data_IF_771291844218
#
_entry.id   IF_771291844218
#
_cell.length_a   1.000
_cell.length_b   1.000
_cell.length_c   1.000
_cell.angle_alpha   90.00
_cell.angle_beta   90.00
_cell.angle_gamma   90.00
#
_symmetry.space_group_name_H-M   'P 1'
#
loop_
_entity.id
_entity.type
_entity.pdbx_description
1 polymer ?
#
# COMPACT_ATOMS: atom_id res chain seq x y z
N UNK A 1 -0.42 -18.74 1.06
CA UNK A 1 -1.65 -18.89 0.13
C UNK A 1 -1.57 -17.68 -0.94
N UNK A 2 -1.92 -17.45 -1.97
CA UNK A 2 -2.48 -16.81 -3.03
C UNK A 2 -3.79 -16.03 -2.44
N UNK A 3 -4.11 -14.89 -2.91
CA UNK A 3 -5.51 -14.38 -2.01
C UNK A 3 -5.78 -13.18 -3.45
N UNK A 4 -6.98 -13.22 -3.56
CA UNK A 4 -7.52 -11.83 -4.96
C UNK A 4 -6.56 -10.69 -4.67
N UNK A 5 -6.17 -10.16 -3.52
CA UNK A 5 -5.11 -8.91 -3.32
C UNK A 5 -4.21 -8.99 -3.84
N UNK A 6 -3.55 -10.11 -4.31
CA UNK A 6 -2.36 -10.25 -4.48
C UNK A 6 -2.19 -9.78 -6.49
N UNK A 7 -3.23 -9.85 -7.09
CA UNK A 7 -4.10 -9.50 -8.47
C UNK A 7 -4.17 -7.98 -8.72
N UNK A 8 -5.38 -7.63 -7.86
CA UNK A 8 -5.57 -6.02 -8.20
C UNK A 8 -4.19 -5.01 -8.65
N UNK A 9 -2.87 -5.37 -8.56
CA UNK A 9 -1.96 -4.31 -9.11
C UNK A 9 -1.95 -4.43 -10.84
N UNK A 10 -2.69 -5.80 -11.06
CA UNK A 10 -3.30 -5.99 -12.38
C UNK A 10 -4.52 -5.84 -12.88
N UNK A 11 -5.58 -5.38 -12.11
CA UNK A 11 -6.30 -5.00 -12.66
C UNK A 11 -6.79 -3.64 -13.09
N UNK A 12 -5.99 -2.84 -13.43
CA UNK A 12 -6.02 -1.70 -14.62
C UNK A 12 -5.78 -2.70 -16.40
N UNK A 13 -4.66 -3.39 -16.40
CA UNK A 13 -4.51 -4.14 -17.67
C UNK A 13 -5.32 -5.08 -17.86
N UNK A 14 -6.32 -5.81 -16.91
CA UNK A 14 -7.33 -6.49 -17.43
C UNK A 14 -8.85 -5.80 -17.50
N UNK A 15 -9.02 -4.31 -16.54
CA UNK A 15 -10.05 -3.52 -17.37
C UNK A 15 -9.83 -3.27 -18.39
N UNK A 16 -8.43 -2.83 -18.83
CA UNK A 16 -8.14 -2.13 -20.64
C UNK A 16 -8.66 -3.59 -21.98
N UNK A 17 -8.02 -4.38 -21.33
CA UNK A 17 -8.49 -5.94 -22.18
C UNK A 17 -9.74 -6.32 -21.95
N UNK A 18 -10.34 -5.92 -20.87
CA UNK A 18 -11.81 -6.70 -21.24
C UNK A 18 -12.67 -5.53 -21.93
N UNK A 19 -12.58 -4.64 -21.65
CA UNK A 19 -13.08 -2.72 -22.24
C UNK A 19 -13.18 -3.20 -24.02
N UNK A 20 -11.73 -3.44 -24.47
CA UNK A 20 -11.80 -3.46 -25.90
C UNK A 20 -12.13 -4.96 -26.36
N UNK A 21 -12.77 -5.75 -25.64
CA UNK A 21 -13.50 -6.76 -26.67
C UNK A 21 -14.97 -6.83 -26.44
N UNK A 22 -15.11 -5.76 -27.26
CA UNK A 22 -16.78 -5.91 -27.80
C UNK A 22 -17.15 -6.09 -29.24
N UNK A 23 -17.80 -7.43 -29.32
CA UNK A 23 -18.04 -7.68 -30.52
C UNK A 23 -19.50 -8.33 -30.39
N UNK A 24 -20.44 -7.16 -30.97
CA UNK A 24 -22.21 -7.25 -30.67
C UNK A 24 -22.61 -8.01 -31.58
N UNK A 25 -23.39 -9.52 -30.84
CA UNK A 25 -23.64 -10.57 -31.37
C UNK A 25 -25.14 -10.75 -30.72
N UNK A 26 -25.88 -10.19 -29.97
CA UNK A 26 -26.57 -10.19 -28.84
C UNK A 26 -28.11 -11.46 -28.97
N UNK A 27 -28.20 -11.05 -30.01
CA UNK A 27 -29.73 -11.68 -30.58
C UNK A 27 -29.79 -13.48 -30.65
N UNK A 28 -28.51 -13.74 -31.12
CA UNK A 28 -28.27 -15.06 -31.37
C UNK A 28 -28.19 -16.16 -30.12
N UNK A 29 -27.68 -15.69 -29.00
CA UNK A 29 -27.89 -16.00 -27.54
C UNK A 29 -28.93 -15.75 -26.95
N UNK A 30 -29.71 -14.98 -27.20
CA UNK A 30 -30.96 -14.88 -26.56
C UNK A 30 -32.08 -16.09 -27.17
N UNK A 31 -31.60 -16.63 -28.00
CA UNK A 31 -32.84 -17.71 -28.79
C UNK A 31 -32.42 -19.16 -27.79
N UNK A 32 -30.91 -19.22 -27.19
CA UNK A 32 -30.25 -20.39 -26.50
C UNK A 32 -30.92 -20.31 -25.20
N UNK A 33 -31.40 -19.10 -24.34
CA UNK A 33 -32.51 -18.78 -23.43
C UNK A 33 -33.37 -18.70 -23.22
N UNK A 34 -34.00 -19.75 -23.88
CA UNK A 34 -35.76 -20.45 -24.48
C UNK A 34 -35.85 -21.96 -23.77
N UNK A 35 -36.64 -21.85 -23.25
CA UNK A 35 -37.35 -23.28 -22.31
C UNK A 35 -36.48 -23.24 -20.82
N UNK A 36 -35.95 -24.27 -20.22
CA UNK A 36 -34.91 -23.80 -19.02
C UNK A 36 -34.09 -22.84 -18.43
N UNK A 37 -33.48 -22.67 -19.50
CA UNK A 37 -32.57 -21.60 -19.34
C UNK A 37 -33.14 -19.89 -19.12
N UNK A 38 -34.37 -19.82 -18.99
CA UNK A 38 -35.08 -18.52 -19.31
C UNK A 38 -35.49 -17.50 -18.26
N UNK A 39 -34.48 -18.55 -16.70
CA UNK A 39 -34.32 -18.16 -15.26
C UNK A 39 -33.01 -17.37 -15.00
N UNK A 40 -32.01 -17.61 -15.67
CA UNK A 40 -30.28 -17.65 -15.68
C UNK A 40 -30.23 -16.07 -16.07
N UNK A 41 -29.20 -15.49 -15.14
CA UNK A 41 -28.83 -14.11 -15.22
C UNK A 41 -28.89 -13.83 -16.46
N UNK A 42 -27.76 -14.46 -17.27
CA UNK A 42 -26.90 -13.92 -18.67
C UNK A 42 -28.39 -14.06 -19.45
N UNK A 43 -29.05 -14.96 -19.19
CA UNK A 43 -30.94 -14.64 -19.76
C UNK A 43 -31.90 -13.53 -19.85
N UNK A 44 -31.87 -12.68 -18.95
CA UNK A 44 -31.78 -11.16 -18.74
C UNK A 44 -31.51 -10.30 -19.94
N UNK A 45 -32.10 -9.27 -20.39
CA UNK A 45 -32.00 -8.76 -21.30
C UNK A 45 -30.57 -7.51 -20.92
N UNK A 46 -30.73 -7.10 -19.77
CA UNK A 46 -30.06 -6.08 -18.58
C UNK A 46 -29.01 -6.92 -18.29
N UNK A 47 -28.53 -8.25 -18.78
CA UNK A 47 -26.80 -9.25 -18.51
C UNK A 47 -26.27 -9.94 -19.55
N UNK A 48 -27.24 -9.87 -20.54
CA UNK A 48 -26.90 -10.72 -21.80
C UNK A 48 -25.44 -10.16 -22.19
N UNK A 49 -25.07 -9.07 -22.62
CA UNK A 49 -23.92 -8.10 -23.32
C UNK A 49 -23.41 -8.86 -21.99
N UNK A 50 -23.33 -8.40 -20.97
CA UNK A 50 -22.00 -8.39 -19.54
C UNK A 50 -21.61 -9.48 -19.58
N UNK A 51 -22.91 -10.63 -19.71
CA UNK A 51 -21.82 -11.77 -19.70
C UNK A 51 -21.76 -12.80 -21.04
N UNK A 52 -22.15 -12.13 -22.44
CA UNK A 52 -21.49 -12.98 -23.19
C UNK A 52 -19.72 -12.22 -23.41
N UNK A 53 -19.42 -10.89 -22.66
CA UNK A 53 -18.33 -10.09 -22.83
C UNK A 53 -17.28 -10.66 -22.01
N UNK A 54 -18.34 -11.06 -20.76
CA UNK A 54 -17.24 -11.86 -19.37
C UNK A 54 -16.26 -13.63 -20.11
N UNK A 55 -17.24 -14.31 -21.17
CA UNK A 55 -16.94 -15.33 -21.76
C UNK A 55 -16.26 -15.17 -22.71
N UNK A 56 -16.46 -14.33 -23.63
CA UNK A 56 -15.30 -13.84 -24.67
C UNK A 56 -13.61 -13.25 -24.29
N UNK A 57 -14.08 -12.54 -23.00
CA UNK A 57 -12.71 -12.24 -21.87
C UNK A 57 -11.98 -13.67 -21.27
N UNK A 58 -12.46 -14.13 -21.06
CA UNK A 58 -12.42 -15.51 -20.41
C UNK A 58 -11.72 -16.77 -21.35
N UNK A 59 -12.17 -16.33 -22.55
CA UNK A 59 -11.45 -17.40 -23.88
C UNK A 59 -10.22 -16.61 -24.22
N UNK A 60 -10.02 -15.42 -23.62
CA UNK A 60 -8.30 -14.31 -24.42
C UNK A 60 -7.45 -14.71 -22.86
N UNK A 61 -8.24 -14.56 -21.78
CA UNK A 61 -7.06 -15.19 -20.80
C UNK A 61 -5.78 -16.36 -21.16
N UNK A 62 -6.28 -17.43 -22.12
CA UNK A 62 -5.02 -18.45 -22.09
C UNK A 62 -4.05 -17.60 -23.48
N UNK A 63 -4.65 -16.95 -24.25
CA UNK A 63 -3.83 -16.44 -25.52
C UNK A 63 -3.19 -14.93 -25.10
N UNK A 64 -3.47 -13.99 -23.93
CA UNK A 64 -3.19 -12.67 -23.80
C UNK A 64 -2.50 -12.72 -22.33
N UNK A 65 -2.60 -13.47 -21.47
CA UNK A 65 -2.34 -13.91 -20.18
C UNK A 65 -1.53 -15.30 -19.54
N UNK A 66 -1.00 -16.27 -20.58
CA UNK A 66 -0.86 -17.41 -20.25
C UNK A 66 -0.20 -17.53 -18.89
N UNK A 67 0.72 -16.70 -18.29
CA UNK A 67 1.56 -16.76 -17.08
C UNK A 67 0.74 -16.10 -16.05
N UNK A 68 -0.62 -15.45 -15.89
CA UNK A 68 -1.18 -14.75 -14.81
C UNK A 68 -2.54 -14.88 -15.42
N UNK A 69 -3.16 -16.01 -15.46
CA UNK A 69 -4.86 -16.38 -16.26
C UNK A 69 -5.74 -16.74 -15.07
N UNK A 70 -4.84 -16.90 -13.59
CA UNK A 70 -5.50 -16.70 -12.68
C UNK A 70 -5.98 -15.22 -11.85
N UNK A 71 -4.81 -14.16 -12.23
CA UNK A 71 -5.41 -12.77 -11.97
C UNK A 71 -6.34 -12.14 -12.93
N UNK A 72 -6.47 -12.61 -13.90
CA UNK A 72 -7.37 -12.38 -14.98
C UNK A 72 -8.80 -13.08 -14.66
N UNK A 73 -8.80 -14.38 -14.03
CA UNK A 73 -9.88 -14.63 -13.68
C UNK A 73 -10.42 -14.34 -12.08
N UNK A 74 -9.42 -13.76 -11.46
CA UNK A 74 -9.91 -12.80 -10.16
C UNK A 74 -10.28 -11.72 -10.32
N UNK A 75 -9.92 -11.04 -11.69
CA UNK A 75 -10.34 -9.07 -12.06
C UNK A 75 -12.00 -10.34 -12.18
N UNK A 76 -12.61 -11.42 -13.44
CA UNK A 76 -13.63 -11.22 -13.80
C UNK A 76 -14.82 -11.39 -12.56
N UNK A 77 -14.07 -12.10 -10.86
CA UNK A 77 -15.05 -11.95 -10.04
C UNK A 77 -15.30 -10.72 -9.72
N UNK A 78 -13.97 -9.47 -9.58
CA UNK A 78 -14.42 -8.43 -9.02
C UNK A 78 -15.54 -7.91 -10.00
N UNK A 79 -15.36 -8.11 -11.54
CA UNK A 79 -16.05 -7.69 -11.83
C UNK A 79 -17.42 -7.94 -12.20
N UNK A 80 -17.74 -9.31 -11.72
CA UNK A 80 -18.78 -9.52 -11.64
C UNK A 80 -19.73 -9.52 -10.65
N UNK A 81 -19.50 -9.13 -9.69
CA UNK A 81 -19.59 -8.58 -8.13
C UNK A 81 -20.27 -6.87 -8.10
N UNK A 82 -19.42 -6.48 -9.10
CA UNK A 82 -19.86 -4.36 -9.31
C UNK A 82 -20.88 -4.36 -10.28
N UNK A 83 -21.38 -5.61 -11.57
CA UNK A 83 -22.25 -5.00 -12.64
C UNK A 83 -23.55 -6.05 -12.38
N UNK A 84 -23.09 -7.48 -11.76
CA UNK A 84 -24.00 -8.37 -11.75
C UNK A 84 -24.63 -8.77 -10.16
N UNK A 85 -23.80 -9.04 -9.05
CA UNK A 85 -24.15 -9.93 -7.98
C UNK A 85 -24.18 -8.69 -7.15
N UNK A 86 -23.76 -7.45 -7.30
CA UNK A 86 -24.32 -6.39 -5.89
C UNK A 86 -25.80 -5.83 -6.04
N UNK A 87 -26.05 -6.11 -7.40
CA UNK A 87 -27.78 -5.71 -8.14
C UNK A 87 -28.81 -6.36 -7.13
N UNK A 88 -28.39 -6.66 -6.16
CA UNK A 88 -29.53 -7.53 -5.37
C UNK A 88 -30.24 -8.74 -6.12
N UNK A 89 -29.16 -9.50 -6.36
CA UNK A 89 -29.66 -11.46 -6.53
C UNK A 89 -29.47 -11.92 -5.13
N UNK A 90 -29.99 -11.39 -4.29
CA UNK A 90 -28.98 -12.37 -2.85
C UNK A 90 -29.29 -13.74 -3.19
N UNK A 91 -29.14 -14.66 -4.03
CA UNK A 91 -28.98 -16.20 -4.47
C UNK A 91 -27.99 -16.21 -5.04
N UNK A 92 -27.32 -15.57 -5.99
CA UNK A 92 -26.68 -15.83 -7.32
C UNK A 92 -25.30 -15.34 -6.69
N UNK A 93 -24.36 -16.53 -6.01
CA UNK A 93 -23.14 -16.54 -5.91
C UNK A 93 -22.03 -16.61 -6.80
N UNK A 94 -20.93 -16.41 -7.03
CA UNK A 94 -19.96 -16.27 -7.97
C UNK A 94 -19.72 -17.43 -8.69
N UNK A 95 -20.13 -19.22 -8.18
CA UNK A 95 -19.83 -20.16 -8.90
C UNK A 95 -21.18 -20.27 -9.48
N UNK A 96 -22.37 -19.81 -9.20
CA UNK A 96 -23.76 -20.02 -9.62
C UNK A 96 -23.54 -19.40 -11.08
N UNK A 97 -23.00 -18.10 -10.64
CA UNK A 97 -23.02 -17.51 -11.92
C UNK A 97 -22.03 -18.29 -12.93
N UNK A 98 -20.79 -18.22 -12.70
CA UNK A 98 -19.95 -18.82 -13.64
C UNK A 98 -20.08 -20.05 -14.24
N UNK A 99 -21.25 -20.62 -13.28
CA UNK A 99 -22.00 -22.20 -13.84
C UNK A 99 -23.31 -21.67 -14.93
N UNK A 100 -23.76 -20.39 -14.63
CA UNK A 100 -25.04 -20.26 -15.49
C UNK A 100 -24.18 -19.55 -16.99
N UNK A 101 -22.88 -18.95 -17.15
CA UNK A 101 -22.19 -18.57 -18.09
C UNK A 101 -21.61 -19.85 -18.72
N UNK A 102 -21.14 -21.04 -18.47
CA UNK A 102 -20.71 -22.43 -18.84
C UNK A 102 -22.39 -22.57 -19.37
N UNK A 103 -23.06 -22.99 -18.90
CA UNK A 103 -24.68 -23.45 -19.09
C UNK A 103 -24.64 -22.51 -20.89
N UNK A 104 -25.22 -20.98 -20.13
CA UNK A 104 -25.76 -20.48 -21.77
C UNK A 104 -24.97 -20.63 -22.94
N UNK A 105 -23.49 -20.34 -22.47
CA UNK A 105 -22.68 -20.09 -23.45
C UNK A 105 -21.71 -21.16 -23.99
N UNK A 106 -22.16 -22.79 -23.21
CA UNK A 106 -21.27 -23.62 -23.79
C UNK A 106 -20.51 -23.47 -25.07
N UNK A 107 -21.29 -23.43 -26.68
CA UNK A 107 -20.22 -23.33 -27.36
C UNK A 107 -19.49 -22.52 -27.73
N UNK A 108 -19.58 -21.36 -26.69
CA UNK A 108 -18.26 -20.21 -27.34
C UNK A 108 -17.63 -20.76 -25.64
N UNK A 109 -17.09 -21.52 -24.89
CA UNK A 109 -15.91 -21.24 -23.68
C UNK A 109 -15.60 -22.52 -24.76
N UNK A 110 -14.27 -22.11 -24.46
CA UNK A 110 -13.08 -22.54 -25.43
C UNK A 110 -12.44 -23.79 -24.12
N UNK A 111 -11.93 -23.67 -23.45
CA UNK A 111 -11.44 -23.88 -21.95
C UNK A 111 -11.86 -23.26 -21.25
N UNK A 112 -12.13 -24.00 -19.68
CA UNK A 112 -12.93 -23.86 -18.38
C UNK A 112 -11.75 -23.31 -17.90
N UNK A 113 -11.10 -22.38 -18.20
CA UNK A 113 -9.67 -21.47 -17.48
C UNK A 113 -10.30 -20.96 -15.67
N UNK A 114 -10.92 -20.59 -15.65
CA UNK A 114 -11.12 -20.22 -14.03
C UNK A 114 -11.85 -21.03 -13.18
N UNK A 115 -12.30 -22.31 -13.85
CA UNK A 115 -12.86 -23.39 -12.82
C UNK A 115 -12.38 -23.76 -11.18
N UNK A 116 -10.97 -23.18 -11.72
CA UNK A 116 -10.12 -23.29 -10.47
C UNK A 116 -9.42 -22.05 -9.71
N UNK A 117 -10.42 -21.46 -9.89
CA UNK A 117 -9.76 -19.98 -9.31
C UNK A 117 -11.09 -18.79 -8.83
N UNK A 118 -12.62 -19.65 -8.74
CA UNK A 118 -13.48 -19.44 -8.38
C UNK A 118 -13.43 -18.92 -6.88
N UNK A 119 -13.98 -18.12 -6.24
CA UNK A 119 -14.03 -17.82 -4.55
C UNK A 119 -15.03 -16.85 -4.42
N UNK A 120 -16.08 -17.06 -3.18
CA UNK A 120 -16.68 -15.69 -3.29
C UNK A 120 -16.38 -14.71 -3.07
N UNK A 121 -16.95 -13.39 -2.88
CA UNK A 121 -16.79 -12.13 -2.21
C UNK A 121 -17.56 -12.01 -0.98
N UNK A 122 -17.62 -11.32 -0.64
CA UNK A 122 -18.20 -10.29 0.65
C UNK A 122 -17.83 -9.29 0.36
N UNK A 123 -19.22 -8.22 1.11
CA UNK A 123 -18.97 -7.20 0.88
C UNK A 123 -17.72 -6.42 1.02
N UNK A 124 -17.14 -6.78 2.35
CA UNK A 124 -16.10 -5.96 3.04
C UNK A 124 -14.61 -5.89 2.37
N UNK A 125 -14.50 -7.39 1.74
CA UNK A 125 -13.58 -8.16 0.83
C UNK A 125 -13.70 -7.38 -0.53
N UNK A 126 -14.83 -7.16 -1.32
CA UNK A 126 -15.45 -6.12 -2.41
C UNK A 126 -14.48 -5.00 -2.40
N UNK A 127 -14.96 -4.05 -1.24
CA UNK A 127 -14.68 -2.83 -1.30
C UNK A 127 -13.84 -2.47 -0.88
N UNK A 128 -12.69 -3.30 0.07
CA UNK A 128 -11.31 -3.53 -0.04
C UNK A 128 -10.21 -3.77 -1.39
N UNK A 129 -10.99 -4.48 -2.24
CA UNK A 129 -10.95 -4.55 -3.76
C UNK A 129 -11.01 -3.64 -4.50
N UNK A 130 -12.18 -2.85 -4.26
CA UNK A 130 -12.42 -1.73 -4.91
C UNK A 130 -11.66 -0.62 -4.96
N UNK A 131 -11.40 0.00 -3.43
CA UNK A 131 -9.87 0.78 -2.73
C UNK A 131 -8.63 0.97 -3.37
N UNK A 132 -8.37 -0.61 -3.54
CA UNK A 132 -6.80 -1.05 -4.07
C UNK A 132 -6.83 -0.45 -5.03
N UNK A 133 -8.09 -1.02 -6.44
CA UNK A 133 -8.51 -0.48 -8.14
C UNK A 133 -8.45 0.64 -8.29
N UNK A 134 -8.91 1.42 -7.21
CA UNK A 134 -9.43 2.65 -7.86
C UNK A 134 -7.71 3.24 -7.23
N UNK A 135 -6.91 2.80 -6.24
CA UNK A 135 -5.88 3.43 -5.99
C UNK A 135 -4.69 2.81 -7.00
N UNK A 136 -5.00 1.66 -7.45
CA UNK A 136 -3.90 1.57 -8.93
C UNK A 136 -4.19 1.85 -9.92
N UNK A 137 -5.79 2.58 -10.27
CA UNK A 137 -6.19 2.94 -12.08
C UNK A 137 -5.56 4.74 -11.52
N UNK A 138 -5.51 5.29 -10.24
CA UNK A 138 -5.27 6.87 -10.33
C UNK A 138 -3.82 6.68 -10.41
N UNK A 139 -3.18 5.61 -9.81
CA UNK A 139 -1.49 5.40 -9.98
C UNK A 139 -1.04 5.36 -11.78
N UNK A 140 -1.44 4.24 -12.63
CA UNK A 140 -1.51 4.44 -14.30
C UNK A 140 -1.46 5.66 -14.66
N UNK A 141 -2.85 6.27 -14.56
CA UNK A 141 -3.73 7.94 -14.72
C UNK A 141 -2.33 8.94 -14.10
N UNK A 142 -1.68 8.69 -13.54
CA UNK A 142 -0.37 9.83 -12.45
C UNK A 142 0.58 9.44 -13.40
N UNK A 143 1.11 8.23 -14.10
CA UNK A 143 2.16 7.66 -14.89
C UNK A 143 2.25 8.38 -16.23
N UNK A 144 0.96 8.00 -16.36
CA UNK A 144 0.86 8.88 -18.20
C UNK A 144 0.09 9.71 -18.36
N UNK A 145 -0.53 10.39 -17.13
CA UNK A 145 -1.40 11.52 -17.67
C UNK A 145 -0.46 12.70 -17.78
N UNK A 146 -0.76 13.57 -18.49
CA UNK A 146 -0.34 15.11 -19.27
C UNK A 146 -0.22 15.84 -18.33
N UNK A 147 0.80 16.36 -17.99
CA UNK A 147 1.30 17.85 -16.93
C UNK A 147 0.37 19.21 -17.07
N UNK A 148 -0.96 18.97 -18.56
CA UNK A 148 -1.13 20.14 -18.56
C UNK A 148 -2.36 20.17 -18.16
N UNK A 149 -2.38 21.66 -17.02
CA UNK A 149 -4.22 22.17 -16.20
C UNK A 149 -3.83 21.05 -15.16
N UNK A 150 -2.62 20.47 -14.74
CA UNK A 150 -2.37 19.94 -13.53
C UNK A 150 -3.00 18.39 -13.17
N UNK A 151 -3.57 17.88 -14.19
CA UNK A 151 -4.61 16.42 -14.43
C UNK A 151 -3.62 15.04 -13.83
N UNK A 152 -2.89 15.13 -14.09
CA UNK A 152 -1.45 14.06 -13.96
C UNK A 152 -1.48 14.44 -11.80
N UNK A 153 -1.54 15.12 -11.50
CA UNK A 153 -1.44 15.51 -10.14
C UNK A 153 -2.78 15.70 -9.07
N UNK A 154 -3.91 15.95 -9.75
CA UNK A 154 -4.60 15.22 -9.37
C UNK A 154 -5.26 13.72 -9.01
N UNK A 155 -4.84 13.05 -9.74
CA UNK A 155 -4.35 11.68 -9.69
C UNK A 155 -3.31 11.20 -8.90
N UNK A 156 -2.14 11.87 -8.70
CA UNK A 156 -1.03 11.62 -7.74
C UNK A 156 -1.52 12.05 -6.29
N UNK A 157 -2.49 12.99 -6.10
CA UNK A 157 -2.96 13.70 -4.54
C UNK A 157 -4.16 12.49 -4.51
N UNK A 158 -4.89 11.83 -5.14
CA UNK A 158 -5.50 10.94 -5.27
C UNK A 158 -5.11 9.50 -4.67
N UNK A 159 -3.93 9.16 -5.24
CA UNK A 159 -3.21 8.22 -4.78
C UNK A 159 -3.17 8.49 -3.34
N UNK A 160 -2.12 9.76 -2.82
CA UNK A 160 -1.49 9.77 -1.47
C UNK A 160 -3.11 9.74 -0.36
N UNK A 161 -4.10 10.13 -0.93
CA UNK A 161 -5.47 10.58 -0.23
C UNK A 161 -5.66 9.17 0.35
N UNK A 162 -5.74 8.42 -0.74
CA UNK A 162 -6.39 7.07 -0.04
C UNK A 162 -5.16 6.13 0.23
N UNK A 163 -4.23 6.29 0.21
CA UNK A 163 -3.30 5.71 0.84
C UNK A 163 -3.28 6.14 2.26
N UNK A 164 -2.97 7.11 2.79
CA UNK A 164 -3.49 7.93 4.21
C UNK A 164 -4.37 7.95 4.75
N UNK A 165 -5.61 7.50 4.24
CA UNK A 165 -6.62 6.97 4.37
C UNK A 165 -6.52 5.66 5.39
N UNK A 166 -6.46 4.61 3.82
CA UNK A 166 -6.22 3.28 4.32
C UNK A 166 -5.07 2.81 4.84
N UNK A 167 -4.10 3.20 5.42
CA UNK A 167 -3.12 3.38 6.13
C UNK A 167 -3.27 3.26 7.45
N UNK A 168 -4.20 4.33 8.06
CA UNK A 168 -4.69 3.84 9.76
C UNK A 168 -5.60 2.61 9.55
N UNK A 169 -6.51 2.07 8.96
CA UNK A 169 -6.72 0.79 8.96
C UNK A 169 -5.51 -0.14 9.40
N UNK A 170 -4.46 -0.03 8.21
CA UNK A 170 -3.39 -1.17 8.66
C UNK A 170 -2.81 -0.97 9.93
N UNK A 171 -3.00 0.27 10.05
CA UNK A 171 -2.24 0.69 11.76
C UNK A 171 -3.10 -0.53 12.65
N UNK A 172 -4.24 -0.34 12.84
CA UNK A 172 -4.80 -1.41 13.62
C UNK A 172 -4.80 -2.80 13.23
N UNK A 173 -5.20 -3.23 11.78
CA UNK A 173 -5.31 -4.95 11.13
C UNK A 173 -3.90 -4.96 10.70
N UNK A 174 -2.43 -5.18 11.46
CA UNK A 174 -1.43 -5.36 10.48
C UNK A 174 -1.85 -6.93 9.89
N UNK A 175 -0.90 -6.90 8.84
CA UNK A 175 -0.70 -7.88 8.25
C UNK A 175 -1.74 -8.55 6.95
N UNK A 176 -2.90 -8.06 7.52
CA UNK A 176 -3.86 -8.90 6.91
C UNK A 176 -3.26 -8.45 4.98
N UNK A 177 -3.78 -9.24 3.98
CA UNK A 177 -3.11 -9.54 2.31
C UNK A 177 -4.07 -8.20 1.83
N UNK A 178 -4.88 -7.38 1.90
CA UNK A 178 -4.95 -5.85 1.95
C UNK A 178 -4.10 -4.86 2.11
N UNK A 179 -3.19 -4.80 3.37
CA UNK A 179 -2.35 -4.59 3.79
C UNK A 179 -0.83 -4.73 3.24
N UNK A 180 -0.73 -5.92 2.53
CA UNK A 180 0.57 -6.87 1.99
C UNK A 180 0.32 -5.64 0.79
N UNK A 181 -0.77 -5.72 -0.46
CA UNK A 181 -0.88 -5.31 -1.05
C UNK A 181 -0.68 -3.70 -1.03
N UNK A 182 -1.39 -2.83 -0.08
CA UNK A 182 -1.22 -1.63 -0.06
C UNK A 182 0.57 -1.19 0.46
N UNK A 183 1.34 -2.50 1.17
CA UNK A 183 2.35 -1.64 1.35
C UNK A 183 3.13 -2.70 -0.44
N UNK A 184 2.76 -3.24 -1.43
CA UNK A 184 3.00 -3.32 -2.92
C UNK A 184 3.18 -2.01 -3.04
N UNK A 185 1.70 -1.13 -2.86
CA UNK A 185 1.71 -0.31 -3.54
C UNK A 185 2.52 0.95 -3.21
N UNK A 186 2.84 0.69 -1.88
CA UNK A 186 4.17 1.91 -0.99
C UNK A 186 5.25 1.99 -1.98
N UNK A 187 5.71 0.51 -1.69
CA UNK A 187 7.06 0.74 -2.70
C UNK A 187 7.03 1.11 -4.25
N UNK A 188 6.44 0.37 -5.09
CA UNK A 188 5.76 1.00 -6.66
C UNK A 188 5.40 2.43 -7.08
N UNK A 189 5.11 3.24 -5.48
CA UNK A 189 4.30 4.13 -5.35
C UNK A 189 5.79 5.30 -4.95
N UNK A 190 7.08 5.05 -4.37
CA UNK A 190 7.22 5.75 -3.70
C UNK A 190 9.11 5.31 -4.30
N UNK A 191 9.21 4.39 -5.19
CA UNK A 191 9.98 4.00 -5.73
C UNK A 191 9.83 5.25 -7.19
N UNK A 192 8.52 5.56 -8.28
CA UNK A 192 8.07 6.16 -8.86
C UNK A 192 8.82 7.67 -8.49
N UNK A 193 8.26 8.07 -7.48
CA UNK A 193 8.21 9.15 -6.91
C UNK A 193 9.88 9.38 -6.67
N UNK A 194 10.60 8.65 -7.06
CA UNK A 194 12.07 8.73 -6.83
C UNK A 194 12.97 10.17 -8.13
N UNK A 195 11.56 9.77 -9.20
CA UNK A 195 11.95 10.94 -10.38
C UNK A 195 11.61 12.28 -10.36
N UNK A 196 11.79 12.90 -11.34
CA UNK A 196 11.59 14.47 -10.75
C UNK A 196 10.01 14.71 -11.46
N UNK A 197 9.07 14.51 -10.59
CA UNK A 197 7.93 15.19 -10.63
C UNK A 197 7.63 16.35 -10.02
N UNK A 198 6.66 17.49 -10.81
CA UNK A 198 6.34 18.88 -10.31
C UNK A 198 4.69 18.85 -9.87
N UNK A 199 4.17 17.25 -9.28
CA UNK A 199 3.36 17.64 -8.59
C UNK A 199 3.80 17.78 -7.12
N UNK A 200 3.05 18.63 -6.20
CA UNK A 200 3.08 19.05 -4.88
C UNK A 200 2.38 18.14 -3.85
N UNK A 201 2.94 16.96 -3.76
CA UNK A 201 2.09 15.67 -2.84
C UNK A 201 3.37 15.24 -2.12
N UNK A 202 2.92 14.29 -1.16
CA UNK A 202 3.77 13.81 -0.17
C UNK A 202 4.39 12.36 -1.09
N UNK A 203 5.93 12.47 -1.14
CA UNK A 203 6.72 12.06 -2.18
C UNK A 203 7.33 10.48 -1.28
N UNK A 204 6.98 10.25 0.11
CA UNK A 204 7.38 9.17 0.84
C UNK A 204 6.17 8.91 1.45
N UNK A 205 5.87 7.92 1.18
CA UNK A 205 4.34 7.31 1.91
C UNK A 205 5.10 6.53 3.32
N UNK A 206 3.93 6.24 4.18
CA UNK A 206 4.54 5.61 5.37
C UNK A 206 4.68 3.93 5.43
N UNK A 207 5.28 3.06 5.81
CA UNK A 207 5.53 1.86 5.59
C UNK A 207 3.42 0.61 6.84
N UNK A 208 2.64 0.02 6.15
CA UNK A 208 2.17 -0.55 7.42
C UNK A 208 2.75 -1.55 7.69
N UNK A 209 3.80 -2.00 7.60
CA UNK A 209 4.68 -2.41 8.43
C UNK A 209 5.25 -1.99 9.14
N UNK A 210 4.64 -2.61 10.55
CA UNK A 210 5.05 -1.58 12.17
C UNK A 210 6.53 -2.89 11.79
N UNK A 211 7.52 -2.05 12.48
CA UNK A 211 9.20 -2.35 12.81
C UNK A 211 8.88 -3.83 13.68
N UNK A 212 9.63 -4.69 13.38
CA UNK A 212 9.51 -5.64 14.55
C UNK A 212 10.55 -5.30 15.87
N UNK A 213 9.84 -4.66 16.75
CA UNK A 213 10.95 -4.10 17.89
C UNK A 213 10.32 -5.03 18.95
N UNK A 214 11.61 -6.33 18.75
CA UNK A 214 11.55 -7.12 19.43
C UNK A 214 12.35 -6.69 20.68
N UNK A 215 11.84 -5.95 21.72
CA UNK A 215 11.80 -5.80 23.01
C UNK A 215 13.17 -6.99 23.64
N UNK A 216 14.40 -6.46 23.58
CA UNK A 216 15.52 -7.09 23.91
C UNK A 216 15.64 -6.36 25.40
N UNK A 217 14.83 -7.11 26.66
CA UNK A 217 14.75 -6.71 27.79
C UNK A 217 16.08 -7.19 28.36
N UNK A 218 16.84 -5.91 28.30
CA UNK A 218 18.31 -5.90 29.03
C UNK A 218 17.89 -6.07 30.81
N UNK A 219 18.43 -7.18 31.18
CA UNK A 219 18.40 -6.76 32.68
C UNK A 219 19.50 -5.52 33.30
N UNK A 220 19.04 -4.73 33.99
CA UNK A 220 19.49 -3.84 33.98
C UNK A 220 20.05 -3.97 35.64
N UNK A 221 21.22 -4.38 35.58
CA UNK A 221 22.15 -5.18 36.48
C UNK A 221 22.18 -4.50 37.35
N UNK A 222 21.71 -4.15 38.39
CA UNK A 222 21.73 -2.57 39.10
C UNK A 222 23.07 -2.77 39.68
N UNK A 223 24.14 -2.30 39.48
CA UNK A 223 25.83 -2.02 39.68
C UNK A 223 25.34 -0.85 41.35
N UNK A 224 24.97 -1.75 42.67
CA UNK A 224 24.68 -0.92 43.62
C UNK A 224 25.82 -0.27 43.97
N UNK A 225 26.05 0.76 44.23
CA UNK A 225 26.75 1.83 45.14
C UNK A 225 27.35 1.16 46.08
N UNK A 226 28.24 0.32 46.57
CA UNK A 226 28.55 0.76 48.18
C UNK A 226 29.17 1.32 48.71
N UNK A 227 28.80 2.38 49.71
CA UNK A 227 29.87 3.60 50.59
C UNK A 227 30.49 2.83 51.24
N UNK A 228 31.47 3.68 51.72
CA UNK A 228 32.78 3.23 52.75
C UNK A 228 32.60 2.95 54.26
N UNK A 229 32.56 1.90 54.48
CA UNK A 229 32.67 1.36 55.55
C UNK A 229 34.28 -0.08 55.42
N UNK A 230 35.03 -0.36 56.02
CA UNK A 230 35.60 0.40 57.43
C UNK A 230 37.48 0.77 56.87
N UNK A 231 38.06 1.76 58.29
CA UNK A 231 39.20 1.91 57.81
C UNK A 231 40.22 0.14 58.23
N UNK A 232 41.01 -0.23 57.51
CA UNK A 232 42.26 -0.82 57.71
C UNK A 232 43.19 -0.27 57.73
N UNK A 233 43.87 -0.01 58.34
CA UNK A 233 45.34 0.83 59.33
C UNK A 233 46.29 -0.27 58.89
N UNK A 234 46.65 0.89 57.57
CA UNK A 234 48.05 0.56 57.29
C UNK A 234 49.21 0.70 57.96
N UNK A 235 50.07 -0.47 58.12
CA UNK A 235 50.80 -0.48 58.48
C UNK A 235 52.12 0.62 57.95
N UNK A 236 53.02 1.02 58.06
CA UNK A 236 54.46 1.93 57.60
C UNK A 236 55.53 1.08 57.42
N UNK A 237 55.86 0.96 56.12
CA UNK A 237 57.36 1.16 55.59
C UNK A 237 57.62 1.95 54.75
N UNK A 238 58.50 2.27 53.99
CA UNK A 238 58.96 3.60 53.34
C UNK A 238 60.09 3.03 52.16
N UNK A 239 59.72 4.02 51.37
CA UNK A 239 60.45 4.52 49.58
C UNK A 239 59.93 3.12 49.09
N UNK A 240 60.18 3.65 47.60
CA UNK A 240 60.47 4.41 46.96
C UNK A 240 59.50 4.99 45.46
N UNK A 241 60.40 5.93 44.64
CA UNK A 241 59.49 6.75 43.68
C UNK A 241 59.04 5.36 42.72
N UNK A 242 58.20 5.80 41.62
CA UNK A 242 57.82 7.14 40.79
C UNK A 242 56.78 6.74 40.12
N UNK A 243 55.88 8.10 39.73
CA UNK A 243 55.38 8.38 38.58
C UNK A 243 54.00 8.07 38.73
N UNK A 244 53.08 8.51 38.39
CA UNK A 244 51.42 9.03 38.47
C UNK A 244 51.04 10.01 37.66
N UNK A 245 51.09 9.48 36.40
CA UNK A 245 50.12 11.06 35.54
C UNK A 245 48.76 11.06 35.80
N UNK A 246 48.37 12.05 36.50
CA UNK A 246 47.09 12.55 36.87
C UNK A 246 46.47 13.53 36.30
N UNK A 247 44.96 12.99 35.27
CA UNK A 247 44.36 13.61 34.73
C UNK A 247 42.94 14.14 35.90
N UNK A 248 42.77 15.61 35.03
CA UNK A 248 41.61 16.80 35.57
C UNK A 248 41.71 17.15 37.33
N UNK A 249 40.61 18.16 37.17
CA UNK A 249 39.72 18.59 36.43
C UNK A 249 39.54 19.75 36.28
N UNK A 250 38.61 20.74 35.57
CA UNK A 250 38.55 22.18 35.27
C UNK A 250 36.75 22.11 36.17
N UNK A 251 36.79 23.04 36.77
CA UNK A 251 35.16 24.39 36.95
C UNK A 251 35.33 24.83 38.21
N UNK A 252 35.59 26.11 38.06
CA UNK A 252 34.41 27.17 38.66
C UNK A 252 35.01 27.97 40.35
N UNK A 253 35.81 28.66 40.30
CA UNK A 253 35.14 29.64 40.93
C UNK A 253 35.04 30.30 42.34
N UNK A 254 36.02 30.75 42.86
CA UNK A 254 35.89 31.68 44.11
C UNK A 254 36.14 32.94 44.03
N UNK A 255 35.87 34.19 44.59
CA UNK A 255 36.07 35.70 44.05
C UNK A 255 37.34 35.80 44.93
N UNK A 256 38.34 36.68 45.11
CA UNK A 256 38.56 37.40 44.10
C UNK A 256 40.26 37.95 44.06
N UNK A 257 41.30 39.05 43.88
CA UNK A 257 40.97 40.63 43.63
C UNK A 257 41.91 41.42 42.80
N UNK A 258 41.75 42.60 42.66
CA UNK A 258 43.07 43.45 42.24
C UNK A 258 43.01 43.98 40.66
N UNK A 259 42.76 44.84 40.21
CA UNK A 259 42.60 45.67 39.43
C UNK A 259 44.01 45.73 38.93
N UNK A 260 44.10 46.52 37.29
CA UNK A 260 44.83 47.16 36.51
C UNK A 260 43.70 47.77 35.83
N UNK A 261 44.10 49.61 35.97
CA UNK A 261 43.79 50.37 34.61
C UNK A 261 44.41 50.60 33.32
N UNK A 262 43.10 50.06 32.33
CA UNK A 262 43.88 51.50 31.24
C UNK A 262 42.03 51.90 30.20
N UNK A 263 42.50 52.72 30.24
CA UNK A 263 40.87 53.87 29.35
C UNK A 263 40.42 53.14 27.73
N UNK A 264 39.38 53.68 28.04
CA UNK A 264 38.40 53.75 26.97
C UNK A 264 38.24 55.18 26.08
N UNK A 265 39.20 55.21 24.68
CA UNK A 265 38.17 56.48 23.75
C UNK A 265 37.68 55.61 22.92
N UNK A 266 36.10 56.28 23.27
CA UNK A 266 35.35 56.12 22.45
C UNK A 266 34.48 57.31 21.40
N UNK A 267 35.00 56.57 19.91
CA UNK A 267 34.80 57.71 18.82
C UNK A 267 33.46 57.59 18.46
N UNK A 268 32.24 58.70 18.69
CA UNK A 268 31.06 59.05 18.20
C UNK A 268 31.18 59.77 16.80
N UNK A 269 30.94 59.59 15.60
CA UNK A 269 30.42 60.07 14.16
C UNK A 269 28.67 59.29 13.99
N UNK A 270 27.72 60.44 13.13
CA UNK A 270 26.45 60.32 13.13
C UNK A 270 26.16 59.49 11.92
N UNK A 271 24.39 59.56 11.29
CA UNK A 271 24.17 59.47 10.17
C UNK A 271 24.15 60.15 9.12
N UNK A 272 24.13 59.58 8.43
CA UNK A 272 23.32 60.39 7.39
C UNK A 272 22.26 59.59 6.41
N UNK A 273 21.29 59.74 6.25
CA UNK A 273 20.27 59.07 4.63
C UNK A 273 20.37 60.21 3.43
N UNK A 274 20.19 58.90 2.22
CA UNK A 274 20.08 59.68 0.90
C UNK A 274 19.08 58.55 -0.25
#
# INVERSE_FOLDING_TARGET
MKTIFNYVSSFPQYTDEFERNNESQSQEIMDKCRGDHHTEVCCKREYVDHCKKAVQYINLLEKKFPSNKEGGCKFIIFWAYSVVLEKKHPKLDMSTFYKELKVVYHDLFKNETCNNYIEDLDENKFQKLKTLGDLYENFEKFKTGNSYRGGKCTYASNCVNIYMEQFKNCEEENNTPFCEELEKFREKYNDFMKNKTNCEVRKILPSTRKPDIKVILFPVATLMFTPMFSCLRTKKRKVNNSNLCKENNSLRQTYESQRINSNNEAYHISYNSG
#
